data_IF_910986457021
#
_entry.id   IF_910986457021
#
_cell.length_a   1.000
_cell.length_b   1.000
_cell.length_c   1.000
_cell.angle_alpha   90.00
_cell.angle_beta   90.00
_cell.angle_gamma   90.00
#
_symmetry.space_group_name_H-M   'P 1'
#
loop_
_entity.id
_entity.type
_entity.pdbx_description
1 polymer ?
#
# COMPACT_ATOMS: atom_id res chain seq x y z
N UNK A 1 -11.06 -2.16 4.45
CA UNK A 1 -11.72 -1.26 3.18
C UNK A 1 -11.27 0.13 3.82
N UNK A 2 -11.43 1.39 2.74
CA UNK A 2 -11.16 2.83 2.79
C UNK A 2 -12.21 3.28 3.12
N UNK A 3 -12.07 4.17 4.05
CA UNK A 3 -13.31 5.23 4.18
C UNK A 3 -14.60 5.71 3.41
N UNK A 4 -14.35 5.57 2.10
CA UNK A 4 -14.82 6.03 0.64
C UNK A 4 -16.01 5.29 0.87
N UNK A 5 -15.99 3.64 0.82
CA UNK A 5 -16.39 2.64 0.86
C UNK A 5 -18.38 2.91 1.91
N UNK A 6 -18.07 3.56 3.23
CA UNK A 6 -19.14 3.60 3.85
C UNK A 6 -19.77 4.48 2.95
N UNK A 7 -19.53 5.97 2.22
CA UNK A 7 -20.19 6.41 1.85
C UNK A 7 -20.92 5.97 0.31
N UNK A 8 -20.04 5.71 -0.77
CA UNK A 8 -20.67 5.02 -1.23
C UNK A 8 -22.01 3.88 -1.54
N UNK A 9 -21.62 2.96 -0.23
CA UNK A 9 -22.88 1.97 -0.11
C UNK A 9 -23.61 3.21 0.54
N UNK A 10 -23.51 3.74 1.78
CA UNK A 10 -24.85 4.70 1.92
C UNK A 10 -25.42 5.09 1.12
N UNK A 11 -24.69 6.06 -0.12
CA UNK A 11 -25.38 6.52 -0.97
C UNK A 11 -26.49 5.68 -2.11
N UNK A 12 -25.52 4.51 -2.50
CA UNK A 12 -26.55 3.67 -3.39
C UNK A 12 -27.65 2.99 -2.11
N UNK A 13 -27.61 2.54 -1.70
CA UNK A 13 -28.13 1.86 -0.19
C UNK A 13 -29.67 2.79 0.28
N UNK A 14 -29.66 4.37 -0.53
CA UNK A 14 -30.82 5.19 -0.54
C UNK A 14 -31.90 4.83 -1.22
N UNK A 15 -31.10 4.40 -3.24
CA UNK A 15 -31.98 4.15 -3.83
C UNK A 15 -32.00 2.86 -4.63
N UNK A 16 -31.39 1.61 -3.66
CA UNK A 16 -31.49 0.59 -4.37
C UNK A 16 -31.08 -0.64 -3.60
N UNK A 17 -31.55 -2.06 -3.34
CA UNK A 17 -31.58 -3.00 -2.12
C UNK A 17 -30.13 -3.76 -2.66
N UNK A 18 -28.84 -2.78 -2.00
CA UNK A 18 -27.93 -3.42 -1.74
C UNK A 18 -26.73 -4.27 -0.60
N UNK A 19 -26.06 -5.22 -0.77
CA UNK A 19 -25.52 -5.75 0.03
C UNK A 19 -24.25 -4.64 0.11
N UNK A 20 -23.26 -4.27 1.55
CA UNK A 20 -22.24 -3.62 1.41
C UNK A 20 -21.41 -4.51 0.68
N UNK A 21 -21.27 -6.23 1.25
CA UNK A 21 -20.15 -7.33 0.82
C UNK A 21 -20.00 -7.75 -0.64
N UNK A 22 -20.70 -6.82 -1.61
CA UNK A 22 -21.40 -7.18 -2.62
C UNK A 22 -19.60 -6.64 -3.99
N UNK A 23 -19.27 -7.81 -4.42
CA UNK A 23 -18.03 -7.88 -5.58
C UNK A 23 -17.69 -6.60 -6.03
N UNK A 24 -18.27 -5.41 -6.05
CA UNK A 24 -18.19 -4.44 -6.75
C UNK A 24 -18.03 -3.47 -5.71
N UNK A 25 -17.85 -3.28 -4.28
CA UNK A 25 -17.19 -2.62 -3.42
C UNK A 25 -15.71 -3.28 -3.31
N UNK A 26 -15.13 -4.18 -3.80
CA UNK A 26 -13.88 -4.06 -3.73
C UNK A 26 -12.82 -3.64 -4.07
N UNK A 27 -13.40 -2.55 -5.21
CA UNK A 27 -12.33 -1.24 -5.41
C UNK A 27 -12.11 -0.41 -4.58
N UNK A 28 -12.62 -0.82 -3.11
CA UNK A 28 -12.44 0.02 -1.90
C UNK A 28 -11.95 -0.72 -1.15
N UNK A 29 -11.16 -1.61 -1.26
CA UNK A 29 -10.38 -2.63 -0.78
C UNK A 29 -9.09 -1.73 -0.80
N UNK A 30 -8.42 -1.49 0.86
CA UNK A 30 -6.92 -1.10 1.23
C UNK A 30 -6.46 -1.70 0.35
N UNK A 31 -5.29 -1.00 0.11
CA UNK A 31 -4.26 -1.74 -0.34
C UNK A 31 -3.15 -2.01 0.47
N UNK A 32 -2.17 -3.12 0.03
CA UNK A 32 -1.21 -3.58 1.19
C UNK A 32 -0.50 -2.77 1.75
N UNK A 33 0.09 -1.58 0.68
CA UNK A 33 1.44 -0.99 1.41
C UNK A 33 0.46 0.46 1.44
N UNK A 34 -0.69 0.47 1.48
CA UNK A 34 -1.19 2.17 1.79
C UNK A 34 -0.39 3.08 2.92
N UNK A 35 0.34 4.07 2.97
CA UNK A 35 0.72 5.03 3.75
C UNK A 35 1.87 4.37 4.11
N UNK A 36 2.49 3.33 3.47
CA UNK A 36 3.37 2.37 3.98
C UNK A 36 4.57 3.62 3.22
N UNK A 37 5.90 3.88 3.76
CA UNK A 37 6.84 4.19 2.72
C UNK A 37 8.34 3.44 3.36
N UNK A 38 8.75 2.53 2.06
CA UNK A 38 9.26 1.71 2.36
C UNK A 38 10.99 2.21 1.97
N UNK A 39 12.14 1.44 2.32
CA UNK A 39 13.50 2.10 2.21
C UNK A 39 14.01 0.42 2.44
N UNK A 40 14.77 0.10 1.23
CA UNK A 40 15.45 -1.28 0.97
C UNK A 40 16.74 -0.74 0.85
N UNK A 41 17.69 -1.91 1.72
CA UNK A 41 19.19 -1.91 1.71
C UNK A 41 19.97 -3.20 1.46
N UNK A 42 21.06 -3.73 1.05
CA UNK A 42 21.30 -4.80 0.55
C UNK A 42 20.80 -6.04 -0.28
N UNK A 43 20.12 -4.96 -1.15
CA UNK A 43 19.26 -5.47 -2.90
C UNK A 43 20.41 -5.25 -4.08
N UNK A 44 20.33 -6.16 -4.73
CA UNK A 44 20.79 -5.78 -6.38
C UNK A 44 20.04 -4.72 -6.67
N UNK A 45 20.53 -4.08 -7.74
CA UNK A 45 19.88 -3.12 -8.23
C UNK A 45 18.75 -3.53 -9.01
N UNK A 46 18.50 -4.80 -9.75
CA UNK A 46 17.34 -5.42 -10.44
C UNK A 46 16.44 -5.46 -9.37
N UNK A 47 16.58 -6.29 -8.08
CA UNK A 47 15.29 -6.59 -7.14
C UNK A 47 15.02 -5.06 -6.37
N UNK A 48 16.13 -4.43 -6.48
CA UNK A 48 15.75 -3.05 -6.12
C UNK A 48 14.29 -2.56 -6.60
N UNK A 49 14.68 -2.50 -8.09
CA UNK A 49 13.47 -2.01 -8.83
C UNK A 49 12.35 -2.74 -9.21
N UNK A 50 12.31 -3.85 -8.60
CA UNK A 50 11.19 -4.79 -8.58
C UNK A 50 10.67 -4.78 -7.54
N UNK A 51 11.16 -4.33 -6.24
CA UNK A 51 10.42 -3.97 -5.17
C UNK A 51 9.70 -2.50 -5.08
N UNK A 52 10.95 -1.98 -5.59
CA UNK A 52 10.20 -0.17 -5.99
C UNK A 52 9.45 -0.46 -7.20
N UNK A 53 8.71 -0.85 -7.83
CA UNK A 53 7.42 -1.11 -8.92
C UNK A 53 6.42 -1.96 -7.94
N UNK A 54 6.69 -2.76 -7.02
CA UNK A 54 5.89 -3.42 -6.13
C UNK A 54 5.05 -2.82 -5.56
N UNK A 55 5.96 -2.17 -4.55
CA UNK A 55 5.67 -0.79 -3.62
C UNK A 55 4.76 -0.01 -4.29
N UNK A 56 4.96 0.19 -5.34
CA UNK A 56 4.25 1.45 -6.00
C UNK A 56 2.78 0.96 -6.44
N UNK A 57 2.95 0.00 -7.28
CA UNK A 57 1.56 -0.79 -8.17
C UNK A 57 0.62 -1.25 -6.68
N UNK A 58 0.74 -1.30 -5.45
CA UNK A 58 0.16 -1.88 -4.01
C UNK A 58 -0.14 -1.07 -3.11
N UNK A 59 0.15 0.99 -3.61
CA UNK A 59 -0.19 2.21 -2.95
C UNK A 59 0.55 2.22 -1.98
N UNK A 60 1.71 1.36 -2.09
CA UNK A 60 3.05 2.18 -1.05
C UNK A 60 3.79 3.62 -1.49
N UNK A 61 4.55 3.86 -1.02
CA UNK A 61 5.95 4.85 -1.66
C UNK A 61 7.01 4.22 -1.35
N UNK A 62 8.38 4.34 -2.47
CA UNK A 62 9.76 4.40 -2.03
C UNK A 62 10.30 5.29 -1.74
N UNK A 63 11.32 4.89 -0.69
CA UNK A 63 12.27 6.04 -0.67
C UNK A 63 13.62 5.88 -0.74
N UNK A 64 14.84 5.92 -1.78
CA UNK A 64 15.82 5.10 -2.16
C UNK A 64 17.06 5.75 -0.83
N UNK A 65 16.84 6.74 -0.43
CA UNK A 65 17.94 7.22 1.12
C UNK A 65 17.30 7.29 2.09
N UNK A 66 17.73 6.60 3.00
CA UNK A 66 16.95 6.10 4.26
C UNK A 66 16.72 7.76 5.31
N UNK A 67 15.37 7.81 5.42
CA UNK A 67 14.97 9.12 6.23
C UNK A 67 14.32 8.80 7.19
N UNK A 68 14.81 8.59 8.93
CA UNK A 68 14.41 8.44 9.83
C UNK A 68 13.15 9.24 9.86
N UNK A 69 13.04 10.31 9.44
CA UNK A 69 11.52 10.76 10.09
C UNK A 69 10.44 10.88 8.43
N UNK A 70 10.96 9.45 7.50
CA UNK A 70 9.46 9.43 6.52
C UNK A 70 9.95 7.86 5.97
N UNK A 71 10.47 7.17 6.44
CA UNK A 71 10.74 5.87 6.31
C UNK A 71 9.54 5.46 7.59
N UNK A 72 8.71 3.95 7.19
CA UNK A 72 8.35 3.61 8.13
C UNK A 72 8.79 2.19 8.35
N UNK A 73 9.32 1.55 7.09
CA UNK A 73 9.58 0.62 6.99
C UNK A 73 10.89 0.35 6.56
N UNK A 74 11.87 -0.45 6.84
CA UNK A 74 13.37 -0.66 6.18
C UNK A 74 13.96 -2.39 5.82
N UNK A 75 13.73 -2.92 4.76
CA UNK A 75 13.91 -4.10 4.35
C UNK A 75 15.54 -4.31 4.33
N UNK A 76 15.59 -5.41 4.97
CA UNK A 76 17.09 -5.63 4.82
C UNK A 76 17.72 -7.32 4.49
N UNK A 77 18.34 -7.83 4.51
CA UNK A 77 18.87 -9.13 3.98
C UNK A 77 19.32 -10.03 5.35
N UNK A 78 20.41 -9.01 5.79
CA UNK A 78 20.73 -9.87 6.73
C UNK A 78 21.09 -8.34 8.20
N UNK A 79 21.07 -7.84 9.39
CA UNK A 79 20.84 -6.96 10.42
C UNK A 79 22.41 -6.87 10.21
N UNK A 80 22.90 -6.09 9.40
CA UNK A 80 24.50 -5.50 9.43
C UNK A 80 24.61 -4.13 8.70
N UNK A 81 24.82 -3.26 9.29
CA UNK A 81 24.58 -1.53 8.71
C UNK A 81 26.41 -1.82 8.56
N UNK A 82 26.18 -0.44 7.53
CA UNK A 82 27.36 0.23 7.64
C UNK A 82 28.32 0.79 8.79
#
# INVERSE_FOLDING_TARGET
MTSEWVNDVWENGQCQQIHATDISYNKYKCSVFKGLVVTVSQLSVDERSTVQSLIGQNGGSYLAPLKANKTTHLVLTEPVGD
#
